data_IF_294675878669
#
_entry.id   IF_294675878669
#
_cell.length_a   1.000
_cell.length_b   1.000
_cell.length_c   1.000
_cell.angle_alpha   90.00
_cell.angle_beta   90.00
_cell.angle_gamma   90.00
#
_symmetry.space_group_name_H-M   'P 1'
#
loop_
_entity.id
_entity.type
_entity.pdbx_description
1 polymer ?
#
# COMPACT_ATOMS: atom_id res chain seq x y z
N UNK A 1 22.09 39.82 -4.73
CA UNK A 1 20.75 39.72 -5.63
C UNK A 1 21.35 38.16 -6.43
N UNK A 2 22.48 37.63 -6.48
CA UNK A 2 22.63 36.52 -7.41
C UNK A 2 22.66 34.89 -6.87
N UNK A 3 22.49 35.19 -5.35
CA UNK A 3 22.86 34.17 -4.91
C UNK A 3 21.48 33.15 -4.73
N UNK A 4 20.59 33.85 -4.35
CA UNK A 4 18.94 33.03 -4.39
C UNK A 4 18.70 32.97 -5.74
N UNK A 5 18.86 33.37 -6.82
CA UNK A 5 18.75 33.22 -8.29
C UNK A 5 19.71 31.34 -8.62
N UNK A 6 20.50 31.46 -7.68
CA UNK A 6 21.62 30.18 -8.31
C UNK A 6 21.08 28.73 -7.25
N UNK A 7 20.72 28.96 -6.43
CA UNK A 7 19.95 28.53 -5.20
C UNK A 7 18.61 27.40 -5.84
N UNK A 8 17.39 28.82 -6.20
CA UNK A 8 16.54 28.43 -6.54
C UNK A 8 16.68 27.39 -8.44
N UNK A 9 17.54 27.48 -9.06
CA UNK A 9 17.90 26.96 -10.38
C UNK A 9 18.46 25.24 -9.59
N UNK A 10 19.24 25.09 -8.80
CA UNK A 10 19.63 24.02 -8.35
C UNK A 10 18.79 23.11 -7.54
N UNK A 11 17.95 23.87 -7.01
CA UNK A 11 16.39 23.13 -6.47
C UNK A 11 15.62 22.98 -8.07
N UNK A 12 15.81 23.34 -9.11
CA UNK A 12 15.02 23.31 -10.03
C UNK A 12 15.53 22.16 -10.94
N UNK A 13 16.87 22.05 -10.99
CA UNK A 13 17.33 21.19 -11.51
C UNK A 13 17.41 19.73 -10.88
N UNK A 14 17.51 19.95 -9.78
CA UNK A 14 17.57 18.43 -8.53
C UNK A 14 15.85 18.02 -8.77
N UNK A 15 14.85 18.63 -8.82
CA UNK A 15 13.47 18.36 -8.92
C UNK A 15 13.32 17.64 -10.68
N UNK A 16 13.97 18.49 -11.45
CA UNK A 16 13.86 17.61 -13.30
C UNK A 16 15.27 16.64 -13.17
N UNK A 17 15.67 16.15 -12.37
CA UNK A 17 16.60 14.50 -12.65
C UNK A 17 15.64 13.61 -12.04
N UNK A 18 14.89 13.80 -11.07
CA UNK A 18 13.92 12.74 -10.58
C UNK A 18 12.84 12.69 -11.50
N UNK A 19 12.59 13.34 -12.59
CA UNK A 19 11.57 13.03 -13.43
C UNK A 19 11.36 11.87 -13.83
N UNK A 20 10.58 10.84 -13.11
CA UNK A 20 10.28 9.24 -13.55
C UNK A 20 9.36 9.50 -14.63
N UNK A 21 9.18 8.84 -15.02
CA UNK A 21 7.60 8.46 -16.44
C UNK A 21 6.47 8.18 -15.66
N UNK A 22 5.45 8.38 -16.25
CA UNK A 22 4.18 7.98 -15.50
C UNK A 22 4.18 6.72 -14.98
N UNK A 23 4.56 5.60 -16.07
CA UNK A 23 5.06 4.32 -15.54
C UNK A 23 5.48 3.56 -14.36
N UNK A 24 6.53 4.59 -14.29
CA UNK A 24 7.94 4.13 -13.09
C UNK A 24 7.19 5.12 -11.83
N UNK A 25 6.23 5.58 -12.75
CA UNK A 25 5.86 6.35 -11.11
C UNK A 25 4.73 5.31 -10.36
N UNK A 26 3.65 4.72 -11.68
CA UNK A 26 2.88 4.14 -11.29
C UNK A 26 3.66 2.24 -10.36
N UNK A 27 4.47 2.34 -11.18
CA UNK A 27 5.24 0.84 -11.30
C UNK A 27 5.75 0.89 -9.56
N UNK A 28 6.38 2.14 -9.32
CA UNK A 28 6.68 2.49 -7.83
C UNK A 28 5.70 2.50 -6.61
N UNK A 29 4.77 3.18 -6.99
CA UNK A 29 3.82 3.23 -6.25
C UNK A 29 2.59 1.87 -5.89
N UNK A 30 2.55 0.86 -6.67
CA UNK A 30 2.31 -0.29 -6.91
C UNK A 30 3.28 -1.17 -5.92
N UNK A 31 4.80 -1.10 -5.82
CA UNK A 31 5.26 -1.59 -5.37
C UNK A 31 5.59 -1.69 -3.90
N UNK A 32 5.29 -0.37 -3.19
CA UNK A 32 5.55 0.16 -2.17
C UNK A 32 4.34 -0.27 -1.61
N UNK A 33 3.29 -0.33 -2.36
CA UNK A 33 1.89 -0.83 -1.44
C UNK A 33 1.74 -2.46 -1.68
N UNK A 34 2.23 -2.62 -3.01
CA UNK A 34 2.23 -4.45 -2.04
C UNK A 34 3.23 -5.06 -1.14
N UNK A 35 4.68 -4.47 -0.90
CA UNK A 35 5.48 -4.60 0.07
C UNK A 35 4.93 -3.71 1.12
N UNK A 36 3.84 -2.12 1.63
CA UNK A 36 3.22 -2.01 3.04
C UNK A 36 2.21 -3.27 3.14
N UNK A 37 1.29 -3.60 2.27
CA UNK A 37 0.26 -4.78 3.02
C UNK A 37 0.40 -5.67 3.11
N UNK A 38 1.93 -6.41 2.84
CA UNK A 38 2.48 -7.64 3.58
C UNK A 38 2.54 -7.46 5.28
N UNK A 39 2.98 -6.03 5.30
CA UNK A 39 3.32 -5.82 6.84
C UNK A 39 1.89 -5.60 7.66
N UNK A 40 0.90 -4.74 6.72
CA UNK A 40 -0.21 -4.81 7.59
C UNK A 40 -1.21 -5.87 7.98
N UNK A 41 -0.90 -6.80 6.43
CA UNK A 41 -1.50 -8.51 6.99
C UNK A 41 -0.84 -8.72 7.93
N UNK A 42 0.56 -8.81 8.68
CA UNK A 42 0.79 -9.63 9.55
C UNK A 42 0.68 -8.91 10.53
N UNK A 43 0.66 -7.59 10.77
CA UNK A 43 0.48 -6.59 12.17
C UNK A 43 -1.49 -7.12 12.35
N UNK A 44 -1.83 -7.36 11.65
CA UNK A 44 -3.54 -7.24 12.18
C UNK A 44 -3.78 -8.91 12.26
N UNK A 45 -3.39 -9.67 11.33
CA UNK A 45 -3.56 -11.31 11.84
C UNK A 45 -2.62 -11.98 12.17
N UNK A 46 -1.44 -11.64 12.34
CA UNK A 46 0.17 -12.25 12.58
C UNK A 46 -0.26 -12.98 14.37
N UNK A 47 -1.00 -11.98 14.97
CA UNK A 47 -0.95 -12.01 16.33
C UNK A 47 -1.92 -13.13 16.58
N UNK A 48 -2.61 -13.37 15.86
CA UNK A 48 -4.20 -14.26 16.21
C UNK A 48 -3.61 -16.01 16.04
N UNK A 49 -2.51 -15.75 15.59
CA UNK A 49 -1.73 -17.55 15.35
C UNK A 49 -0.52 -17.38 16.76
N UNK A 50 0.31 -16.87 16.63
CA UNK A 50 1.43 -16.50 17.85
C UNK A 50 1.18 -16.12 18.88
N UNK A 51 0.26 -15.15 19.30
CA UNK A 51 0.00 -14.41 20.27
C UNK A 51 -1.38 -14.74 20.83
N UNK A 52 -2.41 -15.74 20.52
CA UNK A 52 -3.25 -16.20 20.99
C UNK A 52 -3.88 -16.40 22.58
N UNK A 53 -2.09 -16.89 23.11
CA UNK A 53 -2.53 -17.07 24.67
C UNK A 53 -1.32 -15.85 25.30
N UNK A 54 -1.18 -14.85 24.78
CA UNK A 54 -0.88 -13.50 25.13
C UNK A 54 -1.46 -12.82 25.66
N UNK A 55 -1.23 -11.67 27.02
CA UNK A 55 -1.94 -10.70 26.84
C UNK A 55 -2.48 -9.37 26.04
N UNK A 56 -3.77 -9.05 25.48
CA UNK A 56 -4.04 -8.19 24.61
C UNK A 56 -3.06 -7.24 24.69
N UNK A 57 -3.02 -6.49 25.66
CA UNK A 57 -1.83 -5.29 25.21
C UNK A 57 -0.15 -5.81 24.64
N UNK A 58 0.29 -7.00 24.74
CA UNK A 58 1.68 -6.95 24.17
C UNK A 58 1.33 -7.05 22.83
N UNK A 59 0.12 -8.20 22.22
CA UNK A 59 -0.41 -8.20 20.94
C UNK A 59 -0.60 -7.18 20.23
N UNK A 60 -0.76 -6.12 20.77
CA UNK A 60 -0.64 -4.67 20.36
C UNK A 60 -0.02 -4.05 20.24
N UNK A 61 0.96 -4.06 21.07
CA UNK A 61 2.30 -3.69 20.99
C UNK A 61 3.42 -4.02 19.74
N UNK A 62 3.19 -5.40 19.83
CA UNK A 62 3.66 -6.04 18.86
C UNK A 62 3.26 -5.89 17.40
N UNK A 63 2.39 -5.94 17.23
CA UNK A 63 1.07 -5.42 15.86
C UNK A 63 1.69 -3.76 15.26
N UNK A 64 1.46 -2.68 16.31
CA UNK A 64 2.16 -1.29 16.26
C UNK A 64 3.27 -1.52 15.68
N UNK A 65 4.19 -2.10 16.58
CA UNK A 65 5.65 -1.88 16.14
C UNK A 65 6.04 -2.50 14.31
N UNK A 66 5.34 -3.98 14.12
CA UNK A 66 5.32 -4.04 12.35
C UNK A 66 4.25 -3.11 11.70
N UNK A 67 3.41 -2.42 12.22
CA UNK A 67 2.56 -1.64 11.46
C UNK A 67 3.03 -0.14 11.08
N UNK A 68 4.29 0.11 12.37
CA UNK A 68 5.48 0.82 11.68
C UNK A 68 5.97 1.17 10.23
N UNK A 69 6.82 0.01 10.16
CA UNK A 69 7.30 -0.75 8.80
C UNK A 69 5.92 -0.50 7.59
N UNK A 70 5.15 -0.69 7.58
CA UNK A 70 3.64 -0.44 6.82
C UNK A 70 3.97 0.90 6.72
N UNK A 71 3.79 1.73 7.76
CA UNK A 71 3.27 3.10 7.40
C UNK A 71 4.32 4.03 6.77
N UNK A 72 5.76 3.36 6.82
CA UNK A 72 7.07 3.78 6.02
C UNK A 72 6.94 3.93 4.99
N UNK A 73 6.27 2.86 3.95
CA UNK A 73 6.13 2.47 3.09
C UNK A 73 4.65 2.57 2.48
N UNK A 74 3.81 2.97 2.73
CA UNK A 74 2.42 3.38 2.15
C UNK A 74 2.39 4.88 2.04
N UNK A 75 3.44 5.75 3.34
CA UNK A 75 2.97 7.33 3.22
C UNK A 75 3.86 7.56 2.02
N UNK A 76 4.89 7.60 1.35
CA UNK A 76 5.80 7.69 0.39
C UNK A 76 5.10 7.27 -1.10
N UNK A 77 4.69 5.93 -0.61
CA UNK A 77 3.55 4.90 -2.05
C UNK A 77 2.31 6.16 -2.23
N UNK A 78 1.10 6.69 -1.34
CA UNK A 78 0.79 7.54 -1.51
C UNK A 78 0.93 8.87 -2.03
N UNK A 79 2.22 9.48 -1.69
CA UNK A 79 2.44 10.87 -1.47
C UNK A 79 3.12 10.92 -3.61
N UNK A 80 3.84 9.66 -3.77
CA UNK A 80 4.10 9.32 -4.90
C UNK A 80 3.20 9.43 -6.46
N UNK A 81 2.08 8.46 -6.00
CA UNK A 81 0.85 8.31 -6.39
C UNK A 81 0.62 9.64 -7.19
N UNK A 82 -0.35 10.18 -5.68
CA UNK A 82 -1.06 11.25 -5.51
C UNK A 82 -0.11 12.63 -6.57
N UNK A 83 1.28 12.64 -6.50
CA UNK A 83 1.83 13.36 -7.67
C UNK A 83 2.42 13.58 -8.79
N UNK A 84 1.86 11.88 -8.79
CA UNK A 84 2.44 11.35 -10.41
C UNK A 84 0.68 11.44 -11.18
N UNK A 85 -0.46 12.34 -10.31
CA UNK A 85 -1.88 12.39 -11.28
C UNK A 85 -2.97 11.67 -10.59
N UNK A 86 -2.44 10.45 -9.81
CA UNK A 86 -3.33 9.09 -8.86
C UNK A 86 -4.56 10.41 -8.66
N UNK A 87 -5.89 10.04 -8.69
CA UNK A 87 -6.60 10.69 -7.53
C UNK A 87 -6.83 10.20 -6.60
N UNK A 88 -7.39 10.44 -4.98
CA UNK A 88 -6.94 9.75 -3.74
C UNK A 88 -8.07 8.13 -4.04
N UNK A 89 -9.27 8.71 -5.01
CA UNK A 89 -10.43 7.19 -4.79
C UNK A 89 -9.48 6.49 -5.96
N UNK A 90 -8.56 6.54 -6.48
CA UNK A 90 -7.86 5.63 -7.68
C UNK A 90 -7.32 4.69 -6.34
N UNK A 91 -6.53 5.75 -5.80
CA UNK A 91 -5.43 5.02 -4.32
C UNK A 91 -5.93 4.54 -3.58
N UNK A 92 -7.17 4.77 -3.45
CA UNK A 92 -7.97 3.76 -2.13
C UNK A 92 -8.26 2.49 -2.91
N UNK A 93 -8.77 2.41 -3.52
CA UNK A 93 -9.19 1.07 -4.61
C UNK A 93 -8.19 0.47 -4.71
N UNK A 94 -7.00 1.39 -5.48
CA UNK A 94 -5.78 -0.19 -5.81
C UNK A 94 -5.65 -0.68 -4.43
N UNK A 95 -5.25 0.37 -3.31
CA UNK A 95 -4.94 -0.55 -2.08
C UNK A 95 -5.75 -1.38 -1.64
N UNK A 96 -7.38 -1.07 -2.16
CA UNK A 96 -8.25 -2.57 -1.33
C UNK A 96 -8.07 -3.30 -2.61
N UNK A 97 -8.01 -3.81 -3.88
CA UNK A 97 -7.34 -4.60 -4.32
C UNK A 97 -6.29 -5.39 -4.17
N UNK A 98 -5.19 -4.40 -3.79
CA UNK A 98 -3.86 -4.79 -3.28
C UNK A 98 -3.99 -6.00 -2.29
N UNK A 99 -4.67 -4.82 -0.88
CA UNK A 99 -5.12 -5.44 0.42
C UNK A 99 -5.90 -7.25 -0.02
N UNK A 100 -6.64 -7.16 -0.96
CA UNK A 100 -7.72 -8.59 -1.12
C UNK A 100 -6.17 -9.45 -1.66
N UNK A 101 -5.66 -9.08 -2.74
CA UNK A 101 -4.83 -9.95 -3.12
C UNK A 101 -3.60 -10.46 -2.12
N UNK A 102 -3.46 -9.94 -1.08
CA UNK A 102 -2.21 -10.35 -0.49
C UNK A 102 -3.22 -11.17 0.49
N UNK A 103 -4.37 -10.80 1.30
CA UNK A 103 -5.00 -11.47 2.23
C UNK A 103 -5.53 -12.33 1.55
N UNK A 104 -5.97 -12.77 0.71
CA UNK A 104 -6.38 -14.20 0.49
C UNK A 104 -5.50 -15.27 0.71
N UNK A 105 -4.16 -15.28 0.07
CA UNK A 105 -3.12 -16.26 0.27
C UNK A 105 -2.88 -16.26 1.40
N UNK A 106 -2.42 -15.21 1.78
CA UNK A 106 -1.92 -15.06 3.44
C UNK A 106 -3.23 -16.02 4.38
N UNK A 107 -4.50 -15.44 4.63
CA UNK A 107 -5.79 -16.82 5.01
C UNK A 107 -5.44 -17.73 4.66
N UNK A 108 -5.22 -18.68 3.42
CA UNK A 108 -5.36 -19.91 2.91
C UNK A 108 -4.03 -20.76 3.27
N UNK A 109 -2.74 -19.82 2.94
CA UNK A 109 -1.64 -20.04 2.99
C UNK A 109 -1.61 -20.82 4.68
N UNK A 110 -1.15 -19.47 4.91
CA UNK A 110 -0.83 -18.84 6.33
C UNK A 110 -1.61 -19.44 7.48
N UNK A 111 -3.01 -18.83 7.39
CA UNK A 111 -3.59 -19.37 8.35
C UNK A 111 -4.67 -20.24 8.70
N UNK A 112 -4.57 -21.17 6.75
CA UNK A 112 -4.95 -22.49 7.04
C UNK A 112 -6.85 -22.21 6.81
N UNK A 113 -7.14 -20.92 6.20
CA UNK A 113 -8.79 -20.99 6.62
C UNK A 113 -8.73 -21.93 4.53
N UNK A 114 -10.08 -22.37 4.91
CA UNK A 114 -10.36 -22.81 3.15
C UNK A 114 -10.71 -21.96 1.97
N UNK A 115 -10.60 -22.19 1.32
CA UNK A 115 -10.78 -21.48 -0.09
C UNK A 115 -12.03 -20.99 -0.09
N UNK A 116 -12.65 -20.45 -0.16
CA UNK A 116 -14.38 -19.71 -0.15
C UNK A 116 -14.88 -19.46 -1.67
N UNK A 117 -15.89 -19.74 -1.79
CA UNK A 117 -16.33 -19.02 -3.22
C UNK A 117 -17.06 -17.75 -3.52
N UNK A 118 -16.82 -17.30 -1.70
CA UNK A 118 -17.37 -15.23 -1.68
C UNK A 118 -15.98 -14.70 -1.85
N UNK A 119 -15.22 -15.47 -2.15
CA UNK A 119 -13.36 -14.69 -2.17
C UNK A 119 -13.63 -14.06 -3.56
N UNK A 120 -14.18 -15.09 -4.80
CA UNK A 120 -14.16 -15.04 -5.78
C UNK A 120 -15.46 -13.88 -6.17
N UNK A 121 -16.48 -13.59 -5.43
CA UNK A 121 -17.12 -12.75 -5.35
C UNK A 121 -16.80 -11.70 -5.18
N UNK A 122 -16.28 -11.16 -4.09
CA UNK A 122 -15.80 -10.06 -3.57
C UNK A 122 -14.80 -9.59 -4.55
N UNK A 123 -13.65 -10.74 -5.59
CA UNK A 123 -12.77 -9.77 -6.17
C UNK A 123 -13.15 -9.58 -7.34
N UNK A 124 -14.46 -10.20 -8.06
CA UNK A 124 -15.57 -9.42 -9.16
C UNK A 124 -16.27 -8.39 -9.16
N UNK A 125 -16.17 -8.20 -7.47
CA UNK A 125 -16.91 -6.71 -6.89
C UNK A 125 -15.83 -5.60 -7.46
N UNK A 126 -14.52 -6.02 -6.49
CA UNK A 126 -13.92 -4.96 -6.83
C UNK A 126 -13.11 -4.99 -8.19
N UNK A 127 -12.98 -6.03 -9.15
CA UNK A 127 -12.79 -5.68 -10.21
C UNK A 127 -13.55 -4.85 -11.12
N UNK A 128 -15.25 -4.84 -10.46
CA UNK A 128 -16.11 -3.71 -11.14
C UNK A 128 -15.73 -2.20 -10.36
N UNK A 129 -15.40 -2.21 -9.16
CA UNK A 129 -14.95 -1.18 -8.97
C UNK A 129 -13.51 -0.14 -9.36
N UNK A 130 -12.81 -0.98 -9.53
CA UNK A 130 -11.89 -0.61 -10.63
C UNK A 130 -12.16 -0.23 -11.69
N UNK A 131 -13.15 -0.72 -12.31
CA UNK A 131 -13.38 -0.44 -13.94
C UNK A 131 -14.06 1.06 -13.59
N UNK A 132 -15.39 1.46 -12.36
CA UNK A 132 -16.09 2.35 -12.37
C UNK A 132 -14.51 3.39 -11.72
N UNK A 133 -13.90 3.49 -11.36
CA UNK A 133 -12.83 4.64 -11.12
C UNK A 133 -11.72 4.60 -11.74
N UNK A 134 -11.48 4.02 -12.98
CA UNK A 134 -10.35 4.37 -13.70
C UNK A 134 -10.97 4.48 -15.66
N UNK A 135 -11.73 4.11 -15.76
CA UNK A 135 -12.28 4.12 -16.74
C UNK A 135 -14.25 4.52 -17.66
N UNK A 136 -14.48 4.70 -16.53
CA UNK A 136 -15.66 5.34 -16.26
C UNK A 136 -16.18 6.88 -16.16
#
# INVERSE_FOLDING_TARGET
MASRACDSRKAHQFTLEFRMSPAQTVALTITLLVASNLFMTVAWYGHLKHLDTTPWYLAAVVSWGIALFEYLLQVPANRIGYAGGMSLAQLKILQEVITLAIFVPFAMLYMGEPPKLNYLWAALCLMGAVYFIFFA
#
